data_IF_415362283793
#
_entry.id   IF_415362283793
#
_cell.length_a   1.000
_cell.length_b   1.000
_cell.length_c   1.000
_cell.angle_alpha   90.00
_cell.angle_beta   90.00
_cell.angle_gamma   90.00
#
_symmetry.space_group_name_H-M   'P 1'
#
loop_
_entity.id
_entity.type
_entity.pdbx_description
1 polymer ?
#
# COMPACT_ATOMS: atom_id res chain seq x y z
N UNK A 1 -12.61 -24.93 -65.50
CA UNK A 1 -13.17 -25.42 -64.78
C UNK A 1 -12.37 -26.78 -65.00
N UNK A 2 -11.75 -27.80 -64.08
CA UNK A 2 -11.21 -28.59 -64.47
C UNK A 2 -11.58 -29.71 -63.74
N UNK A 3 -12.40 -30.98 -63.79
CA UNK A 3 -13.59 -31.81 -63.50
C UNK A 3 -12.45 -32.67 -62.44
N UNK A 4 -12.88 -33.07 -61.41
CA UNK A 4 -12.47 -34.15 -60.00
C UNK A 4 -12.79 -35.52 -60.89
N UNK A 5 -11.73 -36.06 -60.32
CA UNK A 5 -11.67 -37.72 -60.59
C UNK A 5 -11.71 -38.14 -59.84
N UNK A 6 -12.70 -39.30 -59.17
CA UNK A 6 -12.92 -39.95 -57.97
C UNK A 6 -11.76 -41.04 -57.71
N UNK A 7 -10.97 -41.45 -58.76
CA UNK A 7 -10.17 -42.66 -58.83
C UNK A 7 -8.37 -42.23 -58.35
N UNK A 8 -8.41 -40.88 -57.98
CA UNK A 8 -6.95 -40.22 -57.82
C UNK A 8 -6.38 -40.99 -56.50
N UNK A 9 -5.71 -42.12 -55.80
CA UNK A 9 -4.82 -42.54 -55.21
C UNK A 9 -4.32 -41.67 -54.26
N UNK A 10 -4.30 -40.63 -54.61
CA UNK A 10 -3.69 -39.79 -53.38
C UNK A 10 -4.51 -38.81 -52.21
N UNK A 11 -4.97 -39.59 -51.66
CA UNK A 11 -6.04 -39.65 -50.42
C UNK A 11 -6.00 -40.25 -49.28
N UNK A 12 -4.40 -41.02 -48.75
CA UNK A 12 -4.40 -41.73 -47.28
C UNK A 12 -3.53 -41.22 -46.41
N UNK A 13 -2.37 -40.34 -47.11
CA UNK A 13 -1.43 -40.05 -46.08
C UNK A 13 -1.37 -38.69 -45.50
N UNK A 14 -1.95 -37.84 -45.82
CA UNK A 14 -2.48 -36.56 -45.74
C UNK A 14 -2.67 -36.28 -44.01
N UNK A 15 -3.61 -36.82 -43.77
CA UNK A 15 -4.92 -36.65 -42.10
C UNK A 15 -4.64 -37.83 -41.51
N UNK A 16 -3.32 -38.16 -41.27
CA UNK A 16 -2.70 -39.52 -40.03
C UNK A 16 -1.49 -39.25 -39.22
N UNK A 17 -1.08 -37.60 -39.12
CA UNK A 17 -0.18 -37.14 -38.15
C UNK A 17 -0.77 -35.63 -37.75
N UNK A 18 -1.88 -35.98 -36.72
CA UNK A 18 -2.36 -34.95 -35.49
C UNK A 18 -0.90 -34.95 -34.84
N UNK A 19 -0.42 -33.98 -35.15
CA UNK A 19 0.67 -33.30 -33.75
C UNK A 19 0.10 -32.20 -33.34
N UNK A 20 -0.80 -32.44 -32.06
CA UNK A 20 -1.01 -31.17 -30.82
C UNK A 20 -0.47 -31.88 -29.60
N UNK A 21 0.29 -30.82 -28.92
CA UNK A 21 0.56 -29.44 -29.17
C UNK A 21 2.00 -29.64 -28.12
N UNK A 22 3.12 -29.50 -28.26
CA UNK A 22 4.27 -29.22 -27.76
C UNK A 22 4.47 -27.21 -27.69
N UNK A 23 3.63 -27.11 -26.38
CA UNK A 23 4.39 -26.25 -25.40
C UNK A 23 4.73 -24.67 -26.11
N UNK A 24 4.05 -24.09 -26.60
CA UNK A 24 4.46 -22.81 -26.59
C UNK A 24 4.93 -21.77 -25.35
N UNK A 25 5.72 -22.07 -25.19
CA UNK A 25 6.59 -21.84 -23.24
C UNK A 25 6.40 -20.18 -23.57
N UNK A 26 5.34 -20.10 -22.50
CA UNK A 26 4.93 -18.67 -21.99
C UNK A 26 6.08 -18.30 -21.33
N UNK A 27 7.29 -18.32 -21.50
CA UNK A 27 8.29 -18.27 -20.95
C UNK A 27 8.95 -17.09 -21.07
N UNK A 28 8.88 -16.28 -19.89
CA UNK A 28 9.93 -15.30 -19.66
C UNK A 28 9.12 -13.68 -20.14
N UNK A 29 8.33 -13.42 -19.66
CA UNK A 29 8.08 -12.11 -18.95
C UNK A 29 9.12 -12.14 -17.87
N UNK A 30 10.09 -11.72 -18.00
CA UNK A 30 11.03 -11.78 -16.39
C UNK A 30 10.53 -11.09 -15.41
N UNK A 31 10.03 -12.14 -14.50
CA UNK A 31 9.38 -11.97 -13.55
C UNK A 31 9.94 -10.54 -12.82
N UNK A 32 9.08 -9.76 -12.60
CA UNK A 32 8.87 -8.26 -11.70
C UNK A 32 10.24 -8.72 -10.64
N UNK A 33 10.81 -7.32 -10.71
CA UNK A 33 11.49 -7.04 -9.25
C UNK A 33 11.11 -7.19 -8.16
N UNK A 34 11.18 -8.29 -7.29
CA UNK A 34 10.90 -8.48 -5.76
C UNK A 34 11.43 -7.43 -5.03
N UNK A 35 10.45 -6.30 -5.26
CA UNK A 35 10.68 -5.51 -4.12
C UNK A 35 10.56 -5.95 -3.08
N UNK A 36 11.67 -5.55 -2.10
CA UNK A 36 11.33 -6.39 -0.90
C UNK A 36 10.65 -5.02 -0.25
N UNK A 37 9.14 -6.02 -0.12
CA UNK A 37 8.19 -5.56 1.04
C UNK A 37 9.31 -5.00 2.23
N UNK A 38 9.20 -3.62 2.73
CA UNK A 38 9.38 -2.79 3.70
C UNK A 38 8.68 -2.96 4.50
N UNK A 39 8.53 -4.07 5.13
CA UNK A 39 7.74 -4.41 6.51
C UNK A 39 7.18 -2.90 7.48
N UNK A 40 6.44 -2.45 7.13
CA UNK A 40 6.37 -1.14 8.12
C UNK A 40 5.75 -1.96 9.71
N UNK A 41 6.97 -2.27 10.30
CA UNK A 41 6.20 -2.56 12.07
C UNK A 41 5.80 -1.66 12.60
N UNK A 42 4.89 -1.58 13.67
CA UNK A 42 4.68 -0.55 13.95
C UNK A 42 5.42 -0.52 15.28
N UNK A 43 5.84 0.73 16.02
CA UNK A 43 7.09 0.58 17.06
C UNK A 43 6.20 -0.15 18.63
N UNK A 44 7.39 -0.83 19.49
CA UNK A 44 6.93 -1.80 20.60
C UNK A 44 6.17 -0.96 21.24
N UNK A 45 5.25 -1.48 22.09
CA UNK A 45 3.86 -1.28 23.06
C UNK A 45 4.82 -0.14 24.47
N UNK A 46 5.71 -0.44 24.66
CA UNK A 46 6.33 0.37 25.42
C UNK A 46 6.30 1.86 24.99
N UNK A 47 7.08 1.90 23.63
CA UNK A 47 7.37 3.05 23.00
C UNK A 47 6.08 3.48 23.11
N UNK A 48 5.54 2.69 22.24
CA UNK A 48 3.64 3.63 21.80
C UNK A 48 3.11 4.03 23.19
N UNK A 49 3.16 3.81 24.45
CA UNK A 49 2.94 4.45 25.37
C UNK A 49 3.75 5.83 25.96
N UNK A 50 5.21 5.54 26.08
CA UNK A 50 6.05 6.91 25.96
C UNK A 50 5.07 7.85 25.40
N UNK A 51 5.14 8.01 24.22
CA UNK A 51 4.53 8.65 23.23
C UNK A 51 2.88 9.26 23.54
N UNK A 52 2.27 8.47 24.28
CA UNK A 52 0.77 8.89 24.47
C UNK A 52 0.97 9.66 25.73
N UNK A 53 1.65 9.21 26.74
CA UNK A 53 2.47 9.90 27.94
C UNK A 53 2.47 11.47 27.42
N UNK A 54 3.35 11.34 26.57
CA UNK A 54 3.94 12.94 26.20
C UNK A 54 3.02 14.17 25.50
N UNK A 55 2.19 13.16 24.93
CA UNK A 55 0.83 13.98 23.92
C UNK A 55 -0.07 14.39 25.09
N UNK A 56 -0.62 13.34 26.11
CA UNK A 56 -1.18 13.72 27.20
C UNK A 56 -0.86 14.89 28.17
N UNK A 57 0.71 15.06 28.41
CA UNK A 57 1.60 16.16 28.98
C UNK A 57 1.01 17.34 28.28
N UNK A 58 1.66 17.05 26.86
CA UNK A 58 1.52 18.71 26.78
C UNK A 58 0.19 18.91 26.29
N UNK A 59 -0.62 18.77 25.86
CA UNK A 59 -1.91 18.64 26.41
C UNK A 59 -2.33 19.44 27.28
N UNK A 60 -2.46 18.83 28.18
CA UNK A 60 -2.68 19.11 29.98
C UNK A 60 -2.05 20.44 29.94
N UNK A 61 -0.75 20.90 29.85
CA UNK A 61 -0.25 21.99 29.57
C UNK A 61 -0.39 22.84 28.83
N UNK A 62 -1.20 22.60 27.57
CA UNK A 62 -1.71 23.72 26.95
C UNK A 62 -3.37 24.05 27.41
N UNK A 63 -3.76 23.39 28.29
CA UNK A 63 -5.27 23.65 28.62
C UNK A 63 -5.24 24.58 29.79
N UNK A 64 -3.84 24.41 30.74
CA UNK A 64 -3.63 25.01 31.61
C UNK A 64 -3.00 26.60 31.46
N UNK A 65 -2.59 26.17 30.16
CA UNK A 65 -2.62 27.99 29.34
C UNK A 65 -3.33 28.83 28.68
N UNK A 66 -4.37 28.03 28.65
CA UNK A 66 -5.56 28.23 27.74
C UNK A 66 -5.81 28.15 26.70
N UNK A 67 -4.04 27.07 26.28
CA UNK A 67 -4.56 27.33 24.71
C UNK A 67 -4.91 26.40 23.91
N UNK A 68 -5.35 26.30 22.71
CA UNK A 68 -5.32 25.50 21.48
C UNK A 68 -5.46 24.01 22.08
N UNK A 69 -6.32 23.08 22.31
CA UNK A 69 -5.85 21.31 22.26
C UNK A 69 -6.39 20.94 20.67
N UNK A 70 -7.49 21.23 20.10
CA UNK A 70 -7.94 20.82 19.04
C UNK A 70 -7.84 21.71 17.89
N UNK A 71 -7.26 21.73 16.82
CA UNK A 71 -7.29 22.30 15.53
C UNK A 71 -8.82 22.39 14.64
N UNK A 72 -8.75 23.13 13.72
CA UNK A 72 -9.91 23.18 12.96
C UNK A 72 -10.17 22.00 12.47
N UNK A 73 -11.38 22.03 11.09
CA UNK A 73 -11.54 20.66 10.52
C UNK A 73 -10.34 20.65 8.97
N UNK A 74 -10.24 21.98 8.81
CA UNK A 74 -9.61 22.39 7.60
C UNK A 74 -7.85 22.10 7.62
N UNK A 75 -7.42 22.40 9.10
CA UNK A 75 -6.12 22.05 9.92
C UNK A 75 -5.62 20.88 9.85
N UNK A 76 -6.80 20.15 10.19
CA UNK A 76 -6.95 18.36 10.51
C UNK A 76 -6.44 18.05 9.17
N UNK A 77 -7.42 18.45 8.61
CA UNK A 77 -7.52 17.65 6.99
C UNK A 77 -6.04 17.71 6.32
N UNK A 78 -5.57 19.07 6.47
CA UNK A 78 -4.22 19.70 5.31
C UNK A 78 -3.14 18.18 5.97
N UNK A 79 -3.00 18.17 7.51
CA UNK A 79 -2.09 17.09 7.94
C UNK A 79 -2.86 15.93 7.73
N UNK A 80 -3.84 15.42 7.55
CA UNK A 80 -4.03 14.15 7.47
C UNK A 80 -3.61 14.10 5.50
N UNK A 81 -4.10 14.81 5.02
CA UNK A 81 -3.67 14.79 3.21
C UNK A 81 -1.97 14.21 3.21
N UNK A 82 -1.31 15.21 4.20
CA UNK A 82 0.52 14.97 4.65
C UNK A 82 0.84 13.45 4.73
N UNK A 83 -0.40 13.13 5.76
CA UNK A 83 0.05 11.71 6.14
C UNK A 83 -0.52 10.31 4.99
N UNK A 84 -1.33 10.63 4.44
CA UNK A 84 -1.69 10.02 3.21
C UNK A 84 -1.17 9.47 2.25
N UNK A 85 -0.28 10.73 2.15
CA UNK A 85 0.76 10.28 0.76
C UNK A 85 2.14 9.77 1.24
N UNK A 86 2.28 10.12 3.01
CA UNK A 86 3.86 9.41 3.64
C UNK A 86 3.96 7.79 3.94
N UNK A 87 5.09 7.66 2.99
CA UNK A 87 5.78 6.20 3.03
C UNK A 87 5.33 5.51 4.54
N UNK A 88 5.62 6.36 5.61
CA UNK A 88 5.40 6.10 6.88
C UNK A 88 3.81 5.36 7.33
N UNK A 89 2.73 5.74 6.35
CA UNK A 89 1.47 5.71 6.74
C UNK A 89 1.31 4.03 6.29
N UNK A 90 0.21 3.71 7.18
CA UNK A 90 -0.33 2.29 7.04
C UNK A 90 -1.86 2.23 6.82
N UNK A 91 -1.95 2.12 5.61
CA UNK A 91 -3.50 2.95 5.25
C UNK A 91 -4.54 1.31 5.98
N UNK A 92 -4.42 0.42 5.66
CA UNK A 92 -4.84 -0.49 6.66
C UNK A 92 -5.47 -0.23 7.79
N UNK A 93 -4.17 0.34 8.99
CA UNK A 93 -5.10 0.67 10.15
C UNK A 93 -5.28 1.92 10.47
N UNK A 94 -5.06 2.79 9.40
CA UNK A 94 -5.03 4.61 9.59
C UNK A 94 -4.15 4.70 10.86
N UNK A 95 -2.84 4.23 10.61
CA UNK A 95 -1.85 4.72 11.57
C UNK A 95 -0.50 4.68 11.07
N UNK A 96 0.41 5.45 12.20
CA UNK A 96 2.00 5.91 11.56
C UNK A 96 2.82 4.77 11.99
N UNK A 97 3.67 4.08 11.25
CA UNK A 97 4.71 3.36 11.68
C UNK A 97 6.07 3.92 12.37
N UNK A 98 6.33 5.09 12.30
CA UNK A 98 7.02 5.33 13.17
C UNK A 98 6.34 5.49 14.49
N UNK A 99 5.46 6.20 14.76
CA UNK A 99 5.05 6.68 15.71
C UNK A 99 3.88 5.78 16.96
N UNK A 100 2.95 5.10 16.31
CA UNK A 100 1.93 4.07 16.39
C UNK A 100 0.08 4.91 16.60
N UNK A 101 0.63 6.09 16.41
CA UNK A 101 -0.54 7.10 17.05
C UNK A 101 -1.55 6.62 15.80
N UNK A 102 -3.18 6.58 15.72
CA UNK A 102 -3.73 6.69 15.15
C UNK A 102 -4.14 8.27 14.40
N UNK A 103 -3.77 7.95 13.05
CA UNK A 103 -3.64 9.83 12.14
C UNK A 103 -4.86 10.30 12.54
N UNK A 104 -6.08 9.50 12.30
CA UNK A 104 -7.59 10.91 12.41
C UNK A 104 -7.32 11.62 13.81
N UNK A 105 -6.57 10.68 14.63
CA UNK A 105 -6.89 11.46 16.01
C UNK A 105 -5.33 12.57 15.98
N UNK A 106 -4.28 11.90 15.70
CA UNK A 106 -3.34 12.86 16.45
C UNK A 106 -3.32 14.14 15.75
N UNK A 107 -3.54 14.16 13.97
CA UNK A 107 -3.74 14.81 13.17
C UNK A 107 -4.73 16.56 13.45
N UNK A 108 -5.85 16.07 14.34
CA UNK A 108 -6.88 16.78 14.71
C UNK A 108 -5.74 17.41 16.22
N UNK A 109 -4.87 16.95 16.69
CA UNK A 109 -4.52 17.30 18.10
C UNK A 109 -3.65 18.62 18.24
N UNK A 110 -3.82 19.84 18.31
CA UNK A 110 -2.92 20.96 18.29
C UNK A 110 -1.79 21.18 18.45
N UNK A 111 -1.58 20.62 19.82
CA UNK A 111 -0.02 20.22 20.33
C UNK A 111 0.77 19.10 19.91
N UNK A 112 0.03 18.24 19.18
CA UNK A 112 0.64 17.97 18.26
C UNK A 112 1.66 17.39 17.10
N UNK A 113 2.75 16.63 16.86
CA UNK A 113 3.45 17.28 15.56
C UNK A 113 3.89 15.75 15.07
N UNK A 114 4.48 15.74 13.73
CA UNK A 114 5.24 14.61 13.19
C UNK A 114 6.23 14.50 13.51
N UNK A 115 6.73 12.67 13.75
CA UNK A 115 7.96 13.06 14.09
C UNK A 115 9.26 13.26 13.61
N UNK A 116 8.77 12.61 11.83
CA UNK A 116 10.12 13.46 10.82
C UNK A 116 9.16 14.80 10.59
N UNK A 117 8.65 16.15 11.32
CA UNK A 117 8.50 16.86 10.86
C UNK A 117 7.85 17.26 9.31
N UNK A 118 7.21 16.38 8.79
CA UNK A 118 6.37 16.67 8.01
C UNK A 118 5.15 17.77 7.96
N UNK A 119 4.85 17.79 9.16
CA UNK A 119 3.61 19.01 9.74
C UNK A 119 4.16 19.26 11.05
#
# INVERSE_FOLDING_TARGET
MKNFNPDDPIALNALMTIEQPDMYSLDRIPEEKKEEEIKKSLPSNMQMIKNLSSSLKNASKALIKGEKVKLSKGEAEARMKICMSCEEYIKEENRCNLCGCYMRVKTRIATERCPIRKW
#
